data_IF_867274048483
#
_entry.id   IF_867274048483
#
_cell.length_a   1.000
_cell.length_b   1.000
_cell.length_c   1.000
_cell.angle_alpha   90.00
_cell.angle_beta   90.00
_cell.angle_gamma   90.00
#
_symmetry.space_group_name_H-M   'P 1'
#
loop_
_entity.id
_entity.type
_entity.pdbx_description
1 polymer ?
#
# COMPACT_ATOMS: atom_id res chain seq x y z
N UNK A 1 10.25 11.31 10.87
CA UNK A 1 9.33 10.81 10.02
C UNK A 1 9.08 9.65 11.17
N UNK A 2 7.79 9.84 11.41
CA UNK A 2 6.60 8.33 12.34
C UNK A 2 6.05 7.29 11.87
N UNK A 3 5.87 7.76 11.00
CA UNK A 3 5.85 6.03 10.54
C UNK A 3 6.48 5.60 9.41
N UNK A 4 6.68 3.77 9.51
CA UNK A 4 7.16 2.97 8.35
C UNK A 4 6.38 2.33 7.79
N UNK A 5 6.32 2.08 6.44
CA UNK A 5 5.86 1.00 5.88
C UNK A 5 6.70 -0.21 5.28
N UNK A 6 6.41 -1.31 5.34
CA UNK A 6 6.46 -2.54 4.78
C UNK A 6 5.79 -3.24 3.91
N UNK A 7 6.55 -4.19 2.49
CA UNK A 7 5.41 -4.53 1.56
C UNK A 7 6.22 -5.72 1.43
N UNK A 8 4.99 -6.82 1.55
CA UNK A 8 5.54 -8.14 1.06
C UNK A 8 4.49 -9.09 -0.03
N UNK A 9 5.09 -9.89 -1.09
CA UNK A 9 4.73 -10.32 -2.10
C UNK A 9 4.26 -11.91 -1.86
N UNK A 10 3.60 -11.96 -1.98
CA UNK A 10 3.19 -13.78 -1.98
C UNK A 10 2.65 -14.38 -3.54
N UNK A 11 3.18 -15.35 -4.20
CA UNK A 11 2.64 -15.76 -5.70
C UNK A 11 2.37 -17.03 -4.73
N UNK A 12 0.71 -17.29 -5.69
CA UNK A 12 0.28 -18.94 -5.80
C UNK A 12 -0.20 -18.78 -6.85
N UNK A 13 -0.29 -19.17 -8.10
CA UNK A 13 -0.66 -20.09 -9.03
C UNK A 13 -0.75 -18.54 -10.09
N UNK A 14 -0.01 -17.88 -10.36
CA UNK A 14 -0.61 -16.73 -11.18
C UNK A 14 -1.07 -15.28 -10.32
N UNK A 15 -1.56 -15.75 -9.16
CA UNK A 15 -1.75 -14.68 -8.47
C UNK A 15 -1.00 -14.28 -7.55
N UNK A 16 -1.03 -12.55 -7.13
CA UNK A 16 0.19 -12.03 -6.00
C UNK A 16 -0.56 -11.37 -5.33
N UNK A 17 -0.65 -11.59 -3.77
CA UNK A 17 -0.95 -11.65 -2.73
C UNK A 17 -0.15 -10.22 -2.35
N UNK A 18 -0.16 -9.20 -2.04
CA UNK A 18 0.29 -7.66 -1.60
C UNK A 18 -0.30 -7.51 -0.54
N UNK A 19 0.50 -7.42 1.08
CA UNK A 19 0.49 -7.38 1.60
C UNK A 19 1.19 -5.81 2.61
N UNK A 20 0.30 -4.55 2.76
CA UNK A 20 1.57 -3.47 3.24
C UNK A 20 0.94 -3.42 4.69
N UNK A 21 2.24 -3.27 5.26
CA UNK A 21 2.13 -2.81 6.95
C UNK A 21 2.45 -1.67 7.41
N UNK A 22 1.68 -0.59 7.66
CA UNK A 22 2.64 0.53 8.26
C UNK A 22 2.07 0.70 9.90
N UNK A 23 3.24 1.40 10.24
CA UNK A 23 3.18 1.37 12.01
C UNK A 23 3.72 2.71 12.27
N UNK A 24 2.92 3.10 13.04
CA UNK A 24 3.80 4.50 13.86
C UNK A 24 4.69 4.07 15.13
N UNK A 25 6.05 4.50 14.02
CA UNK A 25 7.05 3.73 14.81
C UNK A 25 7.85 4.87 16.02
N UNK A 26 7.08 6.03 15.74
CA UNK A 26 7.57 7.74 16.65
C UNK A 26 6.54 7.06 18.18
N UNK A 27 7.53 8.28 19.26
CA UNK A 27 6.48 8.27 20.28
C UNK A 27 5.77 9.02 20.84
N UNK A 28 4.94 9.36 19.32
CA UNK A 28 3.61 10.51 19.82
C UNK A 28 2.69 9.93 18.97
N UNK A 29 1.74 10.17 19.16
CA UNK A 29 0.38 9.62 18.09
C UNK A 29 0.38 11.13 17.02
N UNK A 30 0.11 10.37 16.03
CA UNK A 30 -0.27 10.84 14.49
C UNK A 30 -1.63 10.62 14.06
N UNK A 31 -2.09 12.23 13.67
CA UNK A 31 -3.05 12.00 12.65
C UNK A 31 -2.84 11.79 11.26
N UNK A 32 -3.74 10.70 11.01
CA UNK A 32 -4.26 10.66 9.26
C UNK A 32 -5.31 11.35 9.07
N UNK A 33 -5.02 12.12 7.80
CA UNK A 33 -6.69 12.52 7.05
C UNK A 33 -6.81 11.94 5.48
N UNK A 34 -7.42 11.31 5.14
CA UNK A 34 -7.93 10.59 3.78
C UNK A 34 -8.70 11.36 3.18
N UNK A 35 -8.57 11.88 2.14
CA UNK A 35 -9.81 12.59 1.19
C UNK A 35 -10.56 12.01 0.82
N UNK A 36 -10.95 10.83 0.57
CA UNK A 36 -11.80 9.70 0.38
C UNK A 36 -11.80 8.55 1.22
N UNK A 37 -12.60 6.83 0.55
CA UNK A 37 -12.40 6.11 0.72
C UNK A 37 -11.17 5.37 0.51
N UNK A 38 -10.27 5.73 -0.32
CA UNK A 38 -9.08 5.05 -0.77
C UNK A 38 -7.88 5.56 0.92
N UNK A 39 -7.65 4.48 1.39
CA UNK A 39 -6.55 4.63 2.63
C UNK A 39 -4.98 4.14 2.13
N UNK A 40 -4.58 3.48 1.10
CA UNK A 40 -3.43 2.70 0.32
C UNK A 40 -3.73 2.89 -1.06
N UNK A 41 -2.68 2.35 -1.87
CA UNK A 41 -2.46 2.17 -2.89
C UNK A 41 -1.19 1.05 -3.12
N UNK A 42 -1.12 0.34 -4.25
CA UNK A 42 -0.28 -0.52 -4.42
C UNK A 42 -0.12 -1.01 -5.92
N UNK A 43 1.38 -0.13 -6.63
CA UNK A 43 1.39 -0.36 -7.98
C UNK A 43 2.58 -1.33 -8.14
N UNK A 44 2.42 -2.16 -9.33
CA UNK A 44 3.91 -2.96 -9.99
C UNK A 44 4.03 -2.22 -11.35
N UNK A 45 5.76 -2.38 -10.76
CA UNK A 45 6.14 -1.54 -12.82
C UNK A 45 6.83 -3.12 -13.10
N UNK A 46 7.08 -3.41 -14.14
CA UNK A 46 8.09 -4.09 -14.80
C UNK A 46 9.00 -2.65 -15.57
N UNK A 47 10.20 -3.14 -15.48
CA UNK A 47 11.36 -2.26 -16.48
C UNK A 47 11.12 -0.95 -16.22
N UNK A 48 10.49 -0.87 -15.04
CA UNK A 48 10.12 1.11 -14.48
C UNK A 48 8.67 1.48 -15.29
N UNK A 49 8.14 0.54 -15.97
CA UNK A 49 6.83 1.01 -16.60
C UNK A 49 5.60 0.48 -16.03
N UNK A 50 4.81 0.92 -15.10
CA UNK A 50 3.38 0.46 -14.88
C UNK A 50 2.61 -0.39 -15.32
N UNK A 51 2.58 -1.53 -14.97
CA UNK A 51 1.80 -2.76 -15.30
C UNK A 51 0.39 -2.51 -14.58
N UNK A 52 0.25 -2.17 -13.55
CA UNK A 52 -0.37 -2.99 -12.46
C UNK A 52 -0.99 -1.93 -11.51
N UNK A 53 -2.42 -1.17 -11.31
CA UNK A 53 -2.23 -0.76 -9.47
C UNK A 53 -3.69 -1.15 -9.03
N UNK A 54 -3.78 -0.92 -7.60
CA UNK A 54 -4.56 -1.43 -6.94
C UNK A 54 -5.85 -0.83 -7.52
N UNK A 55 -5.99 0.58 -7.41
CA UNK A 55 -6.95 1.63 -7.18
C UNK A 55 -7.32 1.62 -8.69
N UNK A 56 -6.64 1.30 -9.88
CA UNK A 56 -6.99 1.30 -11.18
C UNK A 56 -8.40 0.66 -11.04
N UNK A 57 -9.11 1.43 -11.83
CA UNK A 57 -10.54 0.89 -11.98
C UNK A 57 -11.60 1.05 -10.62
N UNK A 58 -11.08 1.09 -9.61
CA UNK A 58 -11.73 1.05 -8.48
C UNK A 58 -12.37 2.79 -8.09
N UNK A 59 -13.75 2.78 -7.61
CA UNK A 59 -14.62 3.59 -7.04
C UNK A 59 -14.69 4.04 -5.45
N UNK A 60 -13.94 5.15 -4.76
CA UNK A 60 -13.77 5.26 -3.29
C UNK A 60 -14.88 6.15 -3.39
N UNK A 61 -15.46 5.81 -2.49
CA UNK A 61 -16.76 7.15 -1.57
C UNK A 61 -16.06 8.29 -1.27
N UNK A 62 -16.19 9.23 -1.92
CA UNK A 62 -16.31 10.32 -1.65
C UNK A 62 -16.93 10.92 -0.29
N UNK A 63 -15.49 10.42 0.93
CA UNK A 63 -15.81 10.40 2.74
C UNK A 63 -14.67 10.86 3.17
N UNK A 64 -14.70 12.32 3.68
CA UNK A 64 -13.22 12.58 4.62
C UNK A 64 -13.36 11.66 5.81
N UNK A 65 -11.88 11.22 5.91
CA UNK A 65 -11.62 10.33 6.87
C UNK A 65 -10.61 10.77 7.67
N UNK A 66 -10.47 10.78 8.99
CA UNK A 66 -9.43 11.12 10.07
C UNK A 66 -9.58 9.71 10.81
N UNK A 67 -7.82 9.61 10.84
CA UNK A 67 -7.59 8.34 12.25
C UNK A 67 -6.67 8.94 13.14
N UNK A 68 -6.69 8.42 14.21
CA UNK A 68 -5.18 8.84 15.09
C UNK A 68 -4.78 7.77 15.50
N UNK A 69 -3.44 7.37 15.48
CA UNK A 69 -3.07 6.09 15.51
C UNK A 69 -1.85 6.42 16.48
N UNK A 70 -2.01 5.76 17.90
CA UNK A 70 -1.06 5.58 18.98
C UNK A 70 0.50 5.16 18.72
N UNK A 71 1.65 5.82 19.37
CA UNK A 71 2.75 4.82 19.64
C UNK A 71 2.32 3.54 19.39
N UNK A 72 3.29 2.63 18.24
CA UNK A 72 3.52 1.54 17.55
C UNK A 72 2.43 0.84 17.34
N UNK A 73 1.21 1.68 17.44
CA UNK A 73 -0.14 1.25 16.77
C UNK A 73 0.30 0.88 14.83
N UNK A 74 -0.04 -0.33 14.70
CA UNK A 74 0.09 -0.79 12.96
C UNK A 74 -1.66 -0.99 12.63
N UNK A 75 -1.59 -0.74 10.95
CA UNK A 75 -2.66 -1.37 10.44
C UNK A 75 -1.75 -2.16 8.71
N UNK A 76 -2.55 -2.74 8.65
CA UNK A 76 -2.62 -3.87 6.88
C UNK A 76 -3.46 -3.68 6.30
N UNK A 77 -2.77 -3.82 4.91
CA UNK A 77 -3.65 -3.01 3.84
C UNK A 77 -3.34 -4.68 2.81
N UNK A 78 -4.07 -4.96 2.16
CA UNK A 78 -4.46 -6.16 1.17
C UNK A 78 -4.38 -5.93 -0.04
N UNK A 79 -3.66 -6.04 -0.71
CA UNK A 79 -3.77 -6.12 -2.60
C UNK A 79 -3.51 -7.42 -3.47
N UNK A 80 -4.66 -7.81 -4.57
CA UNK A 80 -4.64 -9.03 -5.00
C UNK A 80 -4.62 -8.25 -6.47
N UNK A 81 -3.25 -9.13 -7.67
CA UNK A 81 -3.05 -9.02 -8.37
C UNK A 81 -3.30 -9.89 -9.30
N UNK A 82 -4.06 -10.42 -9.83
CA UNK A 82 -5.07 -12.11 -10.16
C UNK A 82 -4.20 -11.98 -11.79
N UNK A 83 -4.26 -13.17 -12.39
CA UNK A 83 -3.93 -13.65 -13.49
C UNK A 83 -2.36 -12.51 -13.94
N UNK A 84 -1.62 -12.74 -13.25
CA UNK A 84 -0.25 -11.85 -13.31
C UNK A 84 0.94 -12.97 -14.04
N UNK A 85 1.13 -11.92 -15.49
CA UNK A 85 1.83 -12.46 -16.17
C UNK A 85 3.41 -12.80 -15.53
N UNK A 86 4.06 -14.08 -16.02
CA UNK A 86 5.64 -14.67 -15.96
C UNK A 86 6.09 -13.31 -16.06
N UNK A 87 7.38 -12.87 -14.92
CA UNK A 87 7.89 -12.13 -15.07
C UNK A 87 9.16 -11.36 -13.75
N UNK A 88 9.62 -10.62 -14.11
CA UNK A 88 10.39 -9.82 -12.50
C UNK A 88 10.05 -8.44 -12.30
N UNK A 89 9.12 -8.46 -11.41
CA UNK A 89 8.31 -6.93 -10.64
C UNK A 89 8.93 -6.30 -9.79
N UNK A 90 8.58 -4.69 -9.86
CA UNK A 90 9.01 -4.14 -8.62
C UNK A 90 7.23 -3.71 -8.35
N UNK A 91 6.89 -3.81 -7.00
CA UNK A 91 5.78 -3.36 -6.51
C UNK A 91 5.86 -2.43 -5.43
N UNK A 92 5.55 -0.89 -5.37
CA UNK A 92 5.72 0.47 -4.48
C UNK A 92 4.21 0.06 -3.93
N UNK A 93 4.14 0.55 -2.67
CA UNK A 93 2.84 0.70 -1.78
C UNK A 93 3.07 2.05 -0.97
N UNK A 94 1.71 2.62 -0.84
CA UNK A 94 1.82 4.40 -0.15
C UNK A 94 0.86 4.43 0.92
N UNK A 95 0.79 5.29 1.66
CA UNK A 95 -0.93 5.68 2.35
C UNK A 95 -1.15 6.81 1.36
N UNK A 96 -2.47 6.73 1.06
CA UNK A 96 -3.15 7.89 0.55
C UNK A 96 -3.56 8.70 1.36
N UNK A 97 -3.17 9.37 2.76
CA UNK A 97 -3.15 10.10 3.42
C UNK A 97 -2.48 11.78 2.88
N UNK A 98 -3.59 12.83 3.21
CA UNK A 98 -2.45 14.14 3.17
C UNK A 98 -1.67 14.67 3.69
N UNK A 99 -1.34 13.86 5.19
CA UNK A 99 -0.88 14.65 5.80
C UNK A 99 0.75 13.95 6.39
N UNK A 100 0.78 12.67 5.87
CA UNK A 100 2.07 12.15 6.64
C UNK A 100 2.66 10.74 5.21
N UNK A 101 3.50 10.86 4.85
CA UNK A 101 3.95 9.93 4.02
C UNK A 101 4.46 8.64 4.60
N UNK A 102 3.90 7.16 4.24
CA UNK A 102 4.57 6.03 4.44
C UNK A 102 4.90 5.33 3.16
N UNK A 103 5.94 4.87 2.93
CA UNK A 103 5.48 4.22 1.37
C UNK A 103 7.07 2.33 1.68
N UNK A 104 6.57 1.74 1.08
CA UNK A 104 7.56 0.57 0.96
C UNK A 104 7.48 0.18 -0.70
N UNK A 105 8.84 -0.98 -0.70
CA UNK A 105 8.74 -1.16 -2.38
C UNK A 105 9.27 -2.89 -2.09
N UNK A 106 8.85 -3.53 -2.90
CA UNK A 106 9.08 -5.47 -3.10
C UNK A 106 9.50 -5.41 -4.30
N UNK A 107 10.45 -6.22 -4.61
CA UNK A 107 10.72 -7.08 -5.85
C UNK A 107 10.12 -8.74 -5.62
N UNK A 108 9.61 -8.99 -6.27
CA UNK A 108 9.50 -9.95 -7.11
C UNK A 108 9.22 -10.95 -8.18
N UNK A 109 8.82 -12.30 -8.07
CA UNK A 109 8.86 -12.68 -9.58
C UNK A 109 7.87 -13.74 -9.71
N UNK A 110 7.21 -13.84 -10.70
CA UNK A 110 5.82 -15.03 -10.89
C UNK A 110 6.32 -16.10 -11.98
#
# INVERSE_FOLDING_TARGET
>A
MTLSGSLSATVDEGTVEFRYEVTNTGDEAVELQFSNAQTHDVVVFEDGEEVWSFAAGRMFAQMLQSEAWAPGESSSYGATWEDAPSGEYEARAWLASNDVDAEAATSFSV
#
